data_IF_567141264429
#
_entry.id   IF_567141264429
#
_cell.length_a   1.000
_cell.length_b   1.000
_cell.length_c   1.000
_cell.angle_alpha   90.00
_cell.angle_beta   90.00
_cell.angle_gamma   90.00
#
_symmetry.space_group_name_H-M   'P 1'
#
loop_
_entity.id
_entity.type
_entity.pdbx_description
1 polymer ?
#
# COMPACT_ATOMS: atom_id res chain seq x y z
N UNK A 1 5.55 5.54 1.76
CA UNK A 1 6.82 4.62 1.83
C UNK A 1 7.33 4.85 0.48
N UNK A 2 8.25 5.23 0.10
CA UNK A 2 8.98 5.26 -1.78
C UNK A 2 9.84 4.22 -1.79
N UNK A 3 9.15 3.73 -2.67
CA UNK A 3 10.38 2.14 -3.46
C UNK A 3 10.52 2.92 -4.82
N UNK A 4 11.93 3.19 -4.79
CA UNK A 4 11.91 3.20 -6.81
C UNK A 4 11.37 3.95 -7.25
N UNK A 5 10.45 3.74 -8.19
CA UNK A 5 9.46 5.04 -8.51
C UNK A 5 8.15 4.60 -8.27
N UNK A 6 7.71 3.98 -7.21
CA UNK A 6 6.48 3.74 -6.25
C UNK A 6 6.34 4.69 -5.17
N UNK A 7 5.40 5.49 -4.64
CA UNK A 7 5.26 5.42 -3.72
C UNK A 7 4.01 5.38 -2.95
N UNK A 8 3.84 4.10 -1.87
CA UNK A 8 2.69 3.57 -0.85
C UNK A 8 2.22 4.11 -0.06
N UNK A 9 1.45 4.99 -0.11
CA UNK A 9 0.33 5.31 0.78
C UNK A 9 -0.62 4.65 1.65
N UNK A 10 -0.11 4.65 3.00
CA UNK A 10 -0.87 3.19 3.94
C UNK A 10 -1.53 4.72 5.32
N UNK A 11 -2.85 4.09 5.00
CA UNK A 11 -3.75 4.74 5.97
C UNK A 11 -4.33 3.59 6.84
N UNK A 12 -4.16 3.79 7.77
CA UNK A 12 -4.45 2.46 8.85
C UNK A 12 -5.37 3.20 9.74
N UNK A 13 -6.93 3.48 9.40
CA UNK A 13 -8.29 3.88 10.14
C UNK A 13 -8.65 2.88 11.31
N UNK A 14 -9.18 3.60 12.34
CA UNK A 14 -9.93 2.78 13.39
C UNK A 14 -10.98 4.01 13.98
N UNK A 15 -12.07 4.12 14.30
CA UNK A 15 -13.08 4.36 14.86
C UNK A 15 -14.14 3.71 15.58
N UNK A 16 -14.54 4.29 16.92
CA UNK A 16 -15.40 3.68 17.90
C UNK A 16 -16.46 3.22 17.20
N UNK A 17 -17.32 3.96 16.18
CA UNK A 17 -18.63 3.50 15.43
C UNK A 17 -17.80 3.18 13.65
N UNK A 18 -18.76 1.68 13.36
CA UNK A 18 -18.81 2.29 11.80
C UNK A 18 -18.97 3.49 10.83
N UNK A 19 -18.27 3.89 10.76
CA UNK A 19 -18.48 4.82 9.18
C UNK A 19 -18.37 4.80 7.75
N UNK A 20 -18.05 5.41 6.86
CA UNK A 20 -17.88 5.66 5.52
C UNK A 20 -16.90 5.81 5.28
N UNK A 21 -16.01 4.95 4.38
CA UNK A 21 -13.95 5.22 4.32
C UNK A 21 -14.53 6.17 2.80
N UNK A 22 -13.88 6.94 2.88
CA UNK A 22 -13.38 7.93 1.52
C UNK A 22 -11.84 8.17 1.53
N UNK A 23 -11.36 7.96 0.28
CA UNK A 23 -10.05 8.37 -0.15
C UNK A 23 -9.83 9.24 -1.07
N UNK A 24 -9.47 10.84 -0.71
CA UNK A 24 -9.60 11.74 -1.57
C UNK A 24 -8.33 12.20 -2.61
N UNK A 25 -8.33 12.26 -4.05
CA UNK A 25 -7.37 12.87 -4.40
C UNK A 25 -7.46 14.07 -5.77
N UNK A 26 -6.57 15.03 -5.59
CA UNK A 26 -6.84 16.43 -6.03
C UNK A 26 -5.75 16.66 -6.96
N UNK A 27 -6.06 15.90 -8.25
CA UNK A 27 -4.69 16.18 -9.31
C UNK A 27 -4.89 17.28 -10.21
N UNK A 28 -3.93 17.64 -10.18
CA UNK A 28 -3.83 18.88 -11.59
C UNK A 28 -3.95 18.18 -13.01
N UNK A 29 -4.88 18.30 -14.42
CA UNK A 29 -4.33 17.89 -15.07
C UNK A 29 -5.48 16.95 -16.00
N UNK A 30 -5.28 16.15 -16.80
CA UNK A 30 -6.13 15.19 -17.53
C UNK A 30 -5.94 13.69 -16.67
N UNK A 31 -7.18 13.22 -15.92
CA UNK A 31 -7.11 11.96 -15.48
C UNK A 31 -8.13 11.51 -16.43
N UNK A 32 -7.71 9.92 -16.34
CA UNK A 32 -8.70 8.98 -17.64
C UNK A 32 -8.45 7.28 -16.33
N UNK A 33 -9.77 6.87 -16.14
CA UNK A 33 -9.84 5.58 -15.41
C UNK A 33 -9.39 4.64 -16.45
N UNK A 34 -8.79 3.51 -15.99
CA UNK A 34 -7.93 2.33 -16.98
C UNK A 34 -8.24 1.12 -16.09
N UNK A 35 -8.83 0.74 -16.03
CA UNK A 35 -8.88 -1.10 -15.87
C UNK A 35 -9.61 -0.27 -13.88
N UNK A 36 -9.48 -1.30 -13.10
CA UNK A 36 -8.40 -0.63 -11.83
C UNK A 36 -7.84 0.62 -11.32
N UNK A 37 -7.35 1.20 -12.31
CA UNK A 37 -6.24 2.43 -12.28
C UNK A 37 -7.15 3.68 -12.68
N UNK A 38 -6.49 5.02 -11.76
CA UNK A 38 -6.13 5.88 -13.02
C UNK A 38 -5.28 6.53 -13.03
N UNK A 39 -5.10 7.42 -14.23
CA UNK A 39 -4.12 7.56 -15.11
C UNK A 39 -4.26 9.09 -15.43
N UNK A 40 -3.12 9.70 -15.01
CA UNK A 40 -3.18 11.01 -14.35
C UNK A 40 -1.93 11.91 -15.18
N UNK A 41 -2.18 12.74 -16.04
CA UNK A 41 -1.02 13.34 -16.86
C UNK A 41 -1.31 14.84 -16.55
N UNK A 42 0.03 15.53 -16.64
CA UNK A 42 0.29 16.73 -16.46
C UNK A 42 1.33 17.47 -17.52
N UNK A 43 1.09 17.84 -18.99
CA UNK A 43 2.17 18.35 -19.73
C UNK A 43 3.01 17.18 -19.76
N UNK A 44 4.77 17.09 -19.28
CA UNK A 44 5.28 15.58 -19.26
C UNK A 44 5.15 14.94 -18.10
N UNK A 45 4.90 15.42 -16.66
CA UNK A 45 4.20 14.54 -15.90
C UNK A 45 3.11 13.44 -15.75
N UNK A 46 3.24 12.16 -15.29
CA UNK A 46 2.47 11.18 -15.29
C UNK A 46 2.32 9.98 -14.20
N UNK A 47 1.58 9.99 -13.38
CA UNK A 47 1.47 9.62 -12.56
C UNK A 47 0.13 8.30 -12.62
N UNK A 48 0.45 7.03 -12.29
CA UNK A 48 -1.07 6.41 -12.09
C UNK A 48 -1.19 5.90 -10.95
N UNK A 49 -2.71 6.21 -10.16
CA UNK A 49 -3.07 5.57 -8.98
C UNK A 49 -3.70 4.69 -9.21
N UNK A 50 -3.29 3.59 -8.28
CA UNK A 50 -3.86 2.47 -8.31
C UNK A 50 -4.33 2.06 -6.55
N UNK A 51 -5.36 1.69 -6.25
CA UNK A 51 -6.32 1.45 -4.65
C UNK A 51 -5.74 0.07 -4.83
N UNK A 52 -5.12 -0.31 -3.58
CA UNK A 52 -4.98 -2.06 -3.62
C UNK A 52 -5.33 -2.51 -2.35
N UNK A 53 -5.44 -2.14 -1.68
CA UNK A 53 -6.29 -2.45 -0.14
C UNK A 53 -7.22 -1.06 0.22
N UNK A 54 -8.49 -1.50 1.19
CA UNK A 54 -9.08 -2.97 1.00
C UNK A 54 -9.51 -3.92 -0.14
N UNK A 55 -9.82 -3.20 -1.15
CA UNK A 55 -10.22 -3.36 -2.57
C UNK A 55 -9.68 -2.29 -3.21
N UNK A 56 -9.55 -2.52 -4.74
CA UNK A 56 -9.18 -2.17 -6.12
C UNK A 56 -10.79 -1.43 -6.42
N UNK A 57 -10.34 -0.85 -6.84
CA UNK A 57 -11.07 -0.06 -8.23
C UNK A 57 -11.64 -1.06 -8.52
N UNK A 58 -13.51 -0.74 -9.38
CA UNK A 58 -14.21 -1.59 -9.93
C UNK A 58 -13.35 -1.83 -11.46
N UNK A 59 -13.25 -2.67 -11.64
CA UNK A 59 -12.55 -2.89 -12.98
C UNK A 59 -13.06 -2.14 -15.02
N UNK A 60 -14.48 -2.39 -14.25
CA UNK A 60 -15.63 -1.29 -15.72
C UNK A 60 -16.26 -0.46 -14.53
N UNK A 61 -17.57 0.07 -15.72
CA UNK A 61 -18.15 1.03 -14.64
C UNK A 61 -19.77 0.13 -14.93
N UNK A 62 -19.82 -0.91 -14.92
CA UNK A 62 -20.49 -1.80 -14.72
C UNK A 62 -20.37 -2.31 -13.17
N UNK A 63 -20.52 -1.35 -11.91
CA UNK A 63 -20.21 -1.35 -10.81
C UNK A 63 -20.68 -2.58 -9.96
N UNK A 64 -22.26 -2.90 -10.50
CA UNK A 64 -22.72 -4.33 -9.89
C UNK A 64 -22.49 -5.21 -10.07
N UNK A 65 -21.65 -5.28 -11.42
CA UNK A 65 -21.03 -6.82 -11.40
C UNK A 65 -19.44 -6.76 -10.51
N UNK A 66 -19.59 -5.42 -9.71
CA UNK A 66 -18.04 -5.54 -8.59
C UNK A 66 -18.84 -5.19 -7.76
N UNK A 67 -19.18 -5.49 -6.56
CA UNK A 67 -19.96 -5.29 -5.47
C UNK A 67 -19.19 -4.94 -4.58
N UNK A 68 -18.27 -5.56 -3.75
CA UNK A 68 -17.04 -5.69 -3.19
C UNK A 68 -15.98 -4.90 -3.87
N UNK A 69 -16.49 -3.90 -4.65
CA UNK A 69 -15.30 -3.05 -5.41
C UNK A 69 -15.31 -1.64 -4.88
N UNK A 70 -14.05 -1.37 -4.75
CA UNK A 70 -14.12 0.60 -4.37
C UNK A 70 -14.72 1.11 -5.80
N UNK A 71 -15.81 2.08 -5.68
CA UNK A 71 -16.13 3.32 -6.30
C UNK A 71 -15.63 4.49 -6.45
N UNK A 72 -15.75 5.08 -7.55
CA UNK A 72 -15.16 6.53 -7.53
C UNK A 72 -16.31 7.73 -7.47
N UNK A 73 -16.03 8.46 -7.17
CA UNK A 73 -17.29 9.80 -7.64
C UNK A 73 -16.27 11.04 -7.72
N UNK A 74 -16.92 11.92 -9.02
CA UNK A 74 -15.52 13.08 -9.74
C UNK A 74 -16.95 14.43 -8.41
N UNK A 75 -15.90 15.23 -8.00
CA UNK A 75 -16.60 16.17 -7.70
C UNK A 75 -15.68 17.85 -8.30
N UNK A 76 -15.74 18.75 -8.17
CA UNK A 76 -15.50 19.74 -8.00
C UNK A 76 -15.19 20.74 -6.94
N UNK A 77 -14.16 21.48 -6.83
CA UNK A 77 -13.72 22.36 -5.69
C UNK A 77 -12.99 23.58 -6.22
N UNK A 78 -13.28 24.56 -5.40
CA UNK A 78 -12.17 25.78 -5.75
C UNK A 78 -10.77 25.12 -6.10
N UNK A 79 -9.90 25.38 -7.61
CA UNK A 79 -8.56 25.35 -7.49
C UNK A 79 -7.84 26.02 -6.56
N UNK A 80 -6.74 25.50 -6.58
CA UNK A 80 -5.84 25.76 -5.43
C UNK A 80 -5.56 27.22 -6.06
N UNK A 81 -5.30 28.00 -7.48
CA UNK A 81 -4.89 28.87 -7.77
C UNK A 81 -5.94 29.58 -7.70
N UNK A 82 -7.23 29.85 -7.25
CA UNK A 82 -8.39 30.27 -7.20
C UNK A 82 -9.07 30.60 -8.31
N UNK A 83 -8.24 30.27 -9.97
CA UNK A 83 -9.18 30.29 -11.08
C UNK A 83 -9.91 29.93 -11.47
N UNK A 84 -10.95 29.51 -10.69
CA UNK A 84 -12.42 28.42 -11.09
C UNK A 84 -12.31 26.86 -10.27
N UNK A 85 -13.29 26.34 -10.84
CA UNK A 85 -13.30 24.97 -10.21
C UNK A 85 -12.13 23.94 -10.64
N UNK A 86 -11.89 22.97 -9.83
CA UNK A 86 -10.88 21.71 -10.51
C UNK A 86 -11.57 20.05 -10.18
N UNK A 87 -11.79 19.26 -11.25
CA UNK A 87 -12.12 18.21 -10.49
C UNK A 87 -11.45 17.47 -9.33
N UNK A 88 -11.73 16.65 -8.57
CA UNK A 88 -11.40 15.74 -7.38
C UNK A 88 -12.13 14.61 -7.29
N UNK A 89 -11.48 13.61 -6.89
CA UNK A 89 -11.38 12.05 -6.90
C UNK A 89 -12.22 12.07 -5.25
N UNK A 90 -13.06 10.99 -5.01
CA UNK A 90 -13.10 10.74 -4.00
C UNK A 90 -13.61 8.96 -4.53
N UNK A 91 -12.77 8.23 -3.97
CA UNK A 91 -12.50 6.90 -3.87
C UNK A 91 -13.34 5.91 -2.52
N UNK A 92 -14.50 5.05 -2.47
CA UNK A 92 -15.46 4.82 -1.72
C UNK A 92 -15.32 3.18 -1.35
N UNK A 93 -15.56 2.80 -0.37
CA UNK A 93 -15.76 1.55 -0.19
C UNK A 93 -17.47 1.13 0.32
N UNK A 94 -17.69 0.13 -0.54
CA UNK A 94 -19.20 -0.45 -0.60
C UNK A 94 -19.91 -0.42 0.56
N UNK A 95 -19.17 -0.83 1.43
CA UNK A 95 -19.59 -0.71 3.28
C UNK A 95 -19.34 -0.16 4.41
N UNK A 96 -19.85 0.12 5.32
CA UNK A 96 -19.34 0.80 6.41
C UNK A 96 -18.11 -0.05 7.21
N UNK A 97 -17.65 0.25 8.06
CA UNK A 97 -16.32 -0.02 8.35
C UNK A 97 -15.60 0.69 9.70
N UNK A 98 -15.18 0.13 10.61
CA UNK A 98 -14.92 0.77 11.92
C UNK A 98 -13.22 0.59 11.97
N UNK A 99 -12.92 0.04 10.67
CA UNK A 99 -11.50 0.03 10.65
C UNK A 99 -11.22 -0.17 9.16
N UNK A 100 -10.24 0.57 8.87
CA UNK A 100 -9.52 0.19 7.02
C UNK A 100 -8.11 0.67 7.46
N UNK A 101 -7.41 -0.48 6.81
CA UNK A 101 -6.18 -0.88 6.15
C UNK A 101 -6.04 -0.32 4.82
N UNK A 102 -5.77 0.94 4.44
CA UNK A 102 -5.88 1.93 3.43
C UNK A 102 -4.52 1.35 2.73
N UNK A 103 -4.20 1.06 1.03
CA UNK A 103 -2.70 1.18 0.18
C UNK A 103 -2.93 1.49 -1.02
N UNK A 104 -2.55 2.54 -1.13
CA UNK A 104 -2.73 3.12 -2.33
C UNK A 104 -0.87 3.08 -2.93
N UNK A 105 -1.37 2.94 -4.25
CA UNK A 105 -0.11 3.36 -4.88
C UNK A 105 0.12 4.21 -5.72
N UNK A 106 1.10 5.13 -5.76
CA UNK A 106 1.31 6.06 -6.82
C UNK A 106 2.17 5.55 -7.79
N UNK A 107 2.55 5.30 -9.14
CA UNK A 107 3.51 4.94 -9.73
C UNK A 107 3.94 6.00 -10.76
N UNK A 108 5.60 6.43 -10.44
CA UNK A 108 5.95 7.34 -10.87
C UNK A 108 6.01 7.62 -12.37
N UNK A 109 6.84 6.11 -12.61
CA UNK A 109 7.02 5.82 -14.06
C UNK A 109 6.53 4.61 -14.43
N UNK A 110 5.13 5.03 -14.96
CA UNK A 110 4.30 4.21 -15.89
C UNK A 110 4.71 3.42 -16.71
N UNK A 111 5.76 3.93 -17.71
CA UNK A 111 6.18 3.67 -18.80
C UNK A 111 7.52 2.31 -18.20
N UNK A 112 7.88 2.17 -16.74
CA UNK A 112 8.85 0.94 -16.53
C UNK A 112 7.56 0.00 -16.21
N UNK A 113 6.74 -0.32 -16.88
CA UNK A 113 5.72 -1.11 -16.32
C UNK A 113 5.77 -2.24 -14.90
N UNK A 114 5.83 -1.38 -13.88
CA UNK A 114 5.75 -2.40 -13.04
C UNK A 114 4.84 -3.49 -12.06
N UNK A 115 5.30 -4.79 -11.91
CA UNK A 115 4.36 -5.53 -11.53
C UNK A 115 4.23 -5.41 -10.04
N UNK A 116 3.24 -5.14 -9.62
CA UNK A 116 2.71 -5.06 -8.37
C UNK A 116 1.36 -6.07 -7.93
N UNK A 117 2.08 -7.06 -6.89
CA UNK A 117 0.68 -7.90 -6.48
C UNK A 117 0.30 -8.35 -4.97
N UNK A 118 -0.96 -7.88 -4.96
CA UNK A 118 -1.55 -8.07 -3.60
C UNK A 118 -1.16 -9.39 -3.06
N UNK A 119 -0.56 -9.55 -2.03
CA UNK A 119 -0.78 -10.94 -0.96
C UNK A 119 -1.18 -10.21 0.45
N UNK A 120 -1.32 -11.67 0.98
CA UNK A 120 -2.27 -11.67 2.16
C UNK A 120 -1.81 -13.14 3.03
N UNK A 121 -2.23 -13.11 4.12
CA UNK A 121 -1.94 -14.02 5.26
C UNK A 121 -2.93 -14.07 6.92
N UNK A 122 -2.53 -14.93 7.31
CA UNK A 122 -3.03 -14.89 8.67
C UNK A 122 -2.10 -13.32 9.64
N UNK A 123 -3.03 -12.46 9.94
CA UNK A 123 -2.77 -11.11 10.50
C UNK A 123 -2.10 -10.23 9.76
N UNK A 124 -1.37 -9.79 8.33
CA UNK A 124 -1.07 -9.99 7.64
C UNK A 124 -1.79 -9.10 6.23
N UNK A 125 -1.15 -8.12 5.56
CA UNK A 125 -1.60 -7.68 4.14
C UNK A 125 -0.27 -7.82 3.39
N UNK A 126 0.18 -7.55 2.38
CA UNK A 126 1.36 -7.24 1.52
C UNK A 126 1.33 -6.58 0.02
N UNK A 127 2.11 -6.29 -0.18
CA UNK A 127 2.29 -6.01 -1.78
C UNK A 127 3.94 -6.07 -2.23
N UNK A 128 4.10 -7.02 -3.37
CA UNK A 128 4.93 -7.57 -3.62
C UNK A 128 5.17 -6.70 -5.26
N UNK A 129 6.49 -5.68 -5.70
CA UNK A 129 6.53 -4.58 -6.17
C UNK A 129 8.09 -5.58 -7.39
N UNK A 130 7.88 -5.88 -8.11
CA UNK A 130 8.76 -6.33 -9.12
C UNK A 130 9.26 -4.96 -10.49
N UNK A 131 10.33 -4.17 -10.26
CA UNK A 131 10.79 -2.82 -11.00
C UNK A 131 12.11 -2.86 -10.89
N UNK A 132 12.68 -2.57 -12.08
CA UNK A 132 14.30 -2.54 -12.26
C UNK A 132 15.05 -3.49 -12.20
N UNK A 133 14.66 -4.47 -12.20
CA UNK A 133 15.43 -5.79 -11.67
C UNK A 133 15.73 -6.17 -10.62
N UNK A 134 14.46 -5.61 -9.59
CA UNK A 134 14.28 -6.08 -8.49
C UNK A 134 12.80 -6.23 -7.92
N UNK A 135 12.85 -7.11 -6.48
CA UNK A 135 11.69 -7.38 -6.06
C UNK A 135 11.51 -6.53 -4.59
N UNK A 136 10.74 -5.66 -4.15
CA UNK A 136 10.26 -5.47 -2.49
C UNK A 136 9.05 -6.23 -2.65
N UNK A 137 8.89 -6.87 -1.37
CA UNK A 137 8.04 -7.60 -0.74
C UNK A 137 7.47 -6.02 0.27
N UNK A 138 6.56 -5.98 0.71
CA UNK A 138 6.41 -5.09 1.98
C UNK A 138 5.12 -5.54 2.49
N UNK A 139 4.90 -5.72 3.62
CA UNK A 139 4.16 -6.36 4.70
C UNK A 139 3.42 -5.15 6.05
N UNK A 140 2.43 -5.19 5.57
CA UNK A 140 1.66 -4.74 6.58
C UNK A 140 1.13 -5.64 7.94
N UNK A 141 1.26 -5.45 9.01
CA UNK A 141 0.79 -6.00 10.26
C UNK A 141 -0.47 -5.97 10.88
N UNK A 142 -1.71 -6.33 10.55
CA UNK A 142 -2.77 -6.30 10.79
C UNK A 142 -3.16 -6.49 12.32
N UNK A 143 -2.19 -6.92 12.94
CA UNK A 143 -2.90 -7.37 14.32
C UNK A 143 -1.70 -6.14 15.23
N UNK A 144 -0.82 -5.41 14.63
CA UNK A 144 -0.79 -4.18 15.65
C UNK A 144 -1.15 -2.97 14.83
N UNK A 145 -2.77 -2.90 15.84
CA UNK A 145 -3.90 -2.17 15.78
C UNK A 145 -3.46 -1.10 17.00
N UNK A 146 -2.40 -0.68 17.54
CA UNK A 146 -2.71 0.16 18.63
C UNK A 146 -3.12 0.01 19.81
N UNK A 147 -4.07 -0.78 20.03
CA UNK A 147 -5.08 -1.03 21.01
C UNK A 147 -4.47 -2.00 22.14
N UNK A 148 -3.80 -2.78 22.64
CA UNK A 148 -2.91 -2.92 23.65
C UNK A 148 -1.24 -3.11 22.79
N UNK A 149 -0.64 -2.60 23.56
CA UNK A 149 0.77 -2.55 23.46
C UNK A 149 1.68 -3.75 23.99
N UNK A 150 0.96 -4.57 24.55
CA UNK A 150 1.20 -5.95 25.22
C UNK A 150 0.71 -7.16 24.31
N UNK A 151 -0.05 -6.97 23.22
CA UNK A 151 -0.49 -8.30 22.34
C UNK A 151 0.68 -8.42 21.85
N UNK A 152 0.88 -9.53 21.60
CA UNK A 152 1.42 -10.54 20.73
C UNK A 152 1.14 -10.18 19.31
N UNK A 153 1.83 -8.95 18.65
CA UNK A 153 1.99 -8.96 17.22
C UNK A 153 2.31 -9.60 16.38
N UNK A 154 2.98 -10.62 16.92
CA UNK A 154 4.32 -11.53 15.50
C UNK A 154 2.97 -12.48 14.40
N UNK A 155 3.45 -11.54 13.29
CA UNK A 155 3.12 -12.08 11.95
C UNK A 155 4.45 -13.18 11.37
N UNK A 156 3.92 -13.96 10.74
CA UNK A 156 4.58 -15.06 9.91
C UNK A 156 4.86 -14.76 8.14
N UNK A 157 4.54 -13.82 7.48
CA UNK A 157 4.56 -13.47 6.21
C UNK A 157 5.58 -14.16 5.41
N UNK A 158 5.63 -14.65 4.37
CA UNK A 158 6.56 -15.61 3.57
C UNK A 158 7.65 -16.40 4.17
N UNK A 159 7.47 -17.12 5.44
CA UNK A 159 9.09 -17.52 6.48
C UNK A 159 9.79 -16.54 7.43
N UNK A 160 9.29 -15.22 6.94
CA UNK A 160 10.00 -14.31 7.69
C UNK A 160 8.88 -14.10 9.38
N UNK A 161 9.54 -14.18 10.18
CA UNK A 161 8.82 -13.78 11.48
C UNK A 161 9.45 -12.35 12.35
N UNK A 162 8.34 -11.77 12.28
CA UNK A 162 8.14 -10.15 12.73
C UNK A 162 7.08 -9.87 13.48
N UNK A 163 7.24 -9.16 14.20
CA UNK A 163 6.67 -7.92 15.24
C UNK A 163 6.85 -7.05 14.86
N UNK A 164 7.12 -5.54 13.92
CA UNK A 164 6.83 -4.64 13.40
C UNK A 164 5.46 -4.57 12.56
N UNK A 165 5.40 -3.03 12.50
CA UNK A 165 3.95 -2.51 11.96
C UNK A 165 4.66 -3.04 10.51
N UNK A 166 5.55 -2.45 9.89
CA UNK A 166 5.71 -2.54 8.69
C UNK A 166 6.71 -2.95 7.97
N UNK A 167 7.11 -3.77 7.59
CA UNK A 167 8.39 -4.48 6.99
C UNK A 167 8.48 -4.46 5.47
N UNK A 168 9.82 -4.08 4.68
CA UNK A 168 9.91 -3.69 3.77
C UNK A 168 10.90 -4.84 3.46
N UNK A 169 11.17 -5.75 2.04
CA UNK A 169 12.33 -6.43 2.28
C UNK A 169 12.56 -6.20 0.96
N UNK A 170 13.67 -5.85 0.29
CA UNK A 170 14.05 -5.84 -1.46
C UNK A 170 15.34 -6.44 -1.49
N UNK A 171 15.21 -7.33 -2.63
CA UNK A 171 16.15 -8.45 -3.54
C UNK A 171 15.89 -8.44 -4.60
N UNK A 172 17.27 -8.30 -5.62
CA UNK A 172 17.84 -9.14 -6.57
C UNK A 172 16.41 -9.49 -7.37
N UNK A 173 16.50 -9.49 -8.67
CA UNK A 173 15.49 -10.00 -9.26
C UNK A 173 16.18 -11.47 -9.82
N UNK A 174 17.24 -12.21 -9.80
CA UNK A 174 17.88 -13.11 -10.01
C UNK A 174 16.94 -14.59 -9.18
N UNK A 175 16.14 -15.18 -9.58
CA UNK A 175 15.93 -16.57 -9.14
C UNK A 175 16.19 -17.11 -8.05
N UNK A 176 17.78 -16.68 -7.66
CA UNK A 176 18.45 -17.37 -6.38
C UNK A 176 18.06 -16.43 -5.55
N UNK A 177 17.99 -15.19 -5.17
CA UNK A 177 17.87 -13.86 -4.40
C UNK A 177 17.06 -14.02 -3.40
N UNK A 178 15.66 -14.82 -4.06
CA UNK A 178 14.41 -15.17 -2.42
C UNK A 178 14.83 -16.26 -1.92
N UNK A 179 16.04 -17.00 -2.11
CA UNK A 179 16.89 -17.55 -0.68
C UNK A 179 17.71 -17.18 -0.52
N UNK A 180 18.54 -15.55 -0.94
CA UNK A 180 19.45 -15.22 -0.14
C UNK A 180 19.12 -13.95 0.66
N UNK A 181 19.38 -13.81 1.70
CA UNK A 181 19.07 -12.34 2.53
C UNK A 181 18.78 -11.08 1.86
N UNK A 182 18.02 -10.37 2.33
CA UNK A 182 17.55 -9.01 1.23
C UNK A 182 18.64 -8.48 1.58
N UNK A 183 19.00 -7.31 0.12
CA UNK A 183 20.00 -6.37 -0.06
C UNK A 183 19.32 -4.91 1.23
N UNK A 184 18.26 -4.99 1.02
CA UNK A 184 17.94 -3.86 1.83
C UNK A 184 16.55 -4.39 2.77
N UNK A 185 16.45 -3.89 4.28
CA UNK A 185 15.27 -3.91 4.50
C UNK A 185 14.93 -2.57 5.30
N UNK A 186 13.69 -2.16 5.26
CA UNK A 186 12.74 -1.14 6.59
C UNK A 186 11.77 -2.03 7.08
N UNK A 187 11.75 -1.32 8.88
CA UNK A 187 11.39 -2.48 9.57
C UNK A 187 10.86 -0.69 10.21
N UNK A 188 9.61 -0.96 10.75
CA UNK A 188 8.60 0.55 11.01
C UNK A 188 7.81 -0.33 12.24
N UNK A 189 7.92 0.05 13.88
CA UNK A 189 7.90 -0.36 14.66
C UNK A 189 7.85 -1.78 14.81
N UNK A 190 8.86 -1.98 14.85
CA UNK A 190 9.51 -3.35 15.06
C UNK A 190 10.46 -3.85 15.98
N UNK A 191 10.82 -4.88 16.74
CA UNK A 191 11.70 -5.38 17.56
C UNK A 191 12.58 -6.60 17.13
N UNK A 192 11.88 -6.93 16.33
CA UNK A 192 13.02 -8.56 15.55
C UNK A 192 12.11 -8.65 14.20
N UNK A 193 13.16 -9.26 13.21
CA UNK A 193 13.13 -10.07 12.07
C UNK A 193 13.39 -10.88 11.89
N UNK A 194 13.19 -12.26 11.44
CA UNK A 194 14.03 -13.06 11.41
C UNK A 194 13.41 -14.37 9.81
N UNK A 195 14.33 -14.76 9.18
CA UNK A 195 13.74 -15.95 8.32
C UNK A 195 13.77 -17.23 9.09
N UNK A 196 12.87 -18.16 9.31
CA UNK A 196 12.87 -19.78 9.75
C UNK A 196 13.58 -19.22 10.74
N UNK A 197 14.35 -20.74 10.80
CA UNK A 197 15.29 -20.48 11.91
C UNK A 197 16.73 -20.29 11.87
N UNK A 198 17.00 -19.25 10.92
CA UNK A 198 18.32 -18.22 10.45
C UNK A 198 18.73 -16.80 11.87
N UNK A 199 19.48 -16.74 12.43
CA UNK A 199 19.68 -15.84 12.98
C UNK A 199 19.05 -14.73 12.56
N UNK A 200 18.73 -13.51 13.39
CA UNK A 200 17.65 -12.50 13.50
C UNK A 200 18.63 -11.79 12.31
N UNK A 201 17.66 -11.48 11.75
CA UNK A 201 18.68 -10.22 10.50
C UNK A 201 18.58 -8.69 11.42
N UNK A 202 17.22 -9.02 12.46
CA UNK A 202 17.36 -7.87 13.36
C UNK A 202 17.08 -7.60 14.83
N UNK A 203 17.46 -7.45 15.93
CA UNK A 203 16.93 -7.62 16.89
C UNK A 203 16.93 -6.50 17.71
N UNK A 204 16.30 -6.07 18.40
CA UNK A 204 16.43 -4.87 19.46
C UNK A 204 15.82 -5.26 20.86
N UNK A 205 15.91 -4.84 21.95
CA UNK A 205 14.66 -4.81 22.99
C UNK A 205 13.62 -4.15 22.90
N UNK A 206 13.17 -3.04 22.21
CA UNK A 206 11.94 -2.84 22.42
C UNK A 206 11.92 -2.29 20.55
N UNK A 207 10.79 -2.21 20.62
CA UNK A 207 10.33 -1.80 19.00
C UNK A 207 11.03 -0.60 18.45
N UNK A 208 11.26 -0.47 17.44
CA UNK A 208 12.14 1.11 17.01
C UNK A 208 11.84 0.75 15.04
N UNK A 209 12.13 2.30 14.76
CA UNK A 209 11.99 2.05 13.28
C UNK A 209 13.87 1.96 12.31
N UNK A 210 13.87 1.50 11.37
CA UNK A 210 15.07 0.52 11.11
C UNK A 210 15.14 0.54 9.49
N UNK A 211 16.20 1.29 8.69
CA UNK A 211 16.47 1.40 7.56
C UNK A 211 17.61 0.79 7.01
N UNK A 212 18.18 0.19 6.54
CA UNK A 212 19.32 -0.76 5.91
C UNK A 212 19.13 -1.11 4.73
#
# INVERSE_FOLDING_TARGET
MWIDDIILVIDDLASHEEGSYQWLWHPIGTTVKKGVDLDIRNGKAHVVLRQLYPETLAPSDFIHDYPSNMTWEIHNAPGEDNKGDQPYYSFHLPKRHDRVKGVTALILDPESQPEIERRKGDGWIGVRIKSHGKITDVYINQLADGRIMHMNSWINPDGWNTDAYITALTYSDDKQALQHRPSRHIIIYGSRLRHGNSDPLYSELKKNNKIW
#
